data_IF_033533137423
#
_entry.id   IF_033533137423
#
_cell.length_a   1.000
_cell.length_b   1.000
_cell.length_c   1.000
_cell.angle_alpha   90.00
_cell.angle_beta   90.00
_cell.angle_gamma   90.00
#
_symmetry.space_group_name_H-M   'P 1'
#
loop_
_entity.id
_entity.type
_entity.pdbx_description
1 polymer ?
#
# COMPACT_ATOMS: atom_id res chain seq x y z
N UNK A 1 10.17 23.15 18.86
CA UNK A 1 10.10 21.70 18.70
C UNK A 1 8.77 21.05 17.69
N UNK A 2 8.56 20.51 17.09
CA UNK A 2 7.45 20.17 15.87
C UNK A 2 6.45 19.15 16.47
N UNK A 3 5.47 19.45 16.65
CA UNK A 3 4.45 18.38 17.35
C UNK A 3 3.65 17.20 15.87
N UNK A 4 4.14 15.84 15.74
CA UNK A 4 3.00 15.33 14.80
C UNK A 4 2.43 14.32 15.89
N UNK A 5 1.60 13.55 14.90
CA UNK A 5 0.56 12.15 15.03
C UNK A 5 0.82 11.16 14.04
N UNK A 6 1.15 9.85 14.80
CA UNK A 6 1.69 9.28 14.07
C UNK A 6 -0.01 7.69 14.59
N UNK A 7 -0.36 7.32 13.23
CA UNK A 7 -1.60 6.61 13.71
C UNK A 7 -1.19 5.24 13.77
N UNK A 8 -1.44 4.17 14.74
CA UNK A 8 -1.12 2.69 14.92
C UNK A 8 -2.39 1.82 15.31
N UNK A 9 -2.12 0.31 15.66
CA UNK A 9 -2.97 -0.10 16.45
C UNK A 9 -2.84 -0.25 17.98
N UNK A 10 -3.95 0.08 19.03
CA UNK A 10 -3.97 0.12 20.06
C UNK A 10 -3.24 -1.42 20.50
N UNK A 11 -3.23 -2.24 19.98
CA UNK A 11 -2.23 -3.62 20.03
C UNK A 11 -0.76 -3.18 20.13
N UNK A 12 -0.40 -2.19 19.84
CA UNK A 12 1.09 -1.85 19.86
C UNK A 12 1.45 -0.77 20.79
N UNK A 13 0.47 -0.15 21.45
CA UNK A 13 0.97 0.91 21.95
C UNK A 13 1.45 1.19 23.02
N UNK A 14 1.23 0.22 23.80
CA UNK A 14 1.94 -0.01 25.35
C UNK A 14 3.73 -0.26 24.92
N UNK A 15 3.91 -1.13 23.50
CA UNK A 15 5.22 -1.18 22.78
C UNK A 15 6.07 -0.18 22.74
N UNK A 16 5.19 0.58 21.89
CA UNK A 16 5.54 2.50 21.89
C UNK A 16 6.32 3.29 22.65
N UNK A 17 4.98 2.64 23.78
CA UNK A 17 5.30 3.65 25.29
C UNK A 17 6.70 3.10 25.83
N UNK A 18 6.66 2.23 25.36
CA UNK A 18 8.55 1.61 25.83
C UNK A 18 9.38 1.68 24.99
N UNK A 19 9.56 1.39 23.91
CA UNK A 19 10.49 1.43 23.11
C UNK A 19 10.68 2.50 21.54
N UNK A 20 9.47 3.32 21.83
CA UNK A 20 8.79 4.24 20.89
C UNK A 20 8.67 3.41 19.19
N UNK A 21 8.68 4.61 17.75
CA UNK A 21 7.95 3.87 16.54
C UNK A 21 9.50 3.05 16.08
N UNK A 22 9.23 2.00 15.71
CA UNK A 22 10.24 1.27 14.65
C UNK A 22 9.84 1.87 12.94
N UNK A 23 11.20 2.01 12.36
CA UNK A 23 10.93 2.30 11.17
C UNK A 23 10.93 1.07 10.40
N UNK A 24 9.78 0.59 10.00
CA UNK A 24 8.81 -0.15 9.26
C UNK A 24 8.26 0.53 7.90
N UNK A 25 7.31 1.65 8.22
CA UNK A 25 6.97 2.26 6.52
C UNK A 25 7.77 2.07 5.76
N UNK A 26 7.71 2.08 4.45
CA UNK A 26 8.45 2.20 3.18
C UNK A 26 7.96 3.71 2.95
N UNK A 27 9.18 4.78 2.62
CA UNK A 27 9.18 5.74 2.48
C UNK A 27 9.82 5.96 1.12
N UNK A 28 10.00 7.34 0.39
CA UNK A 28 10.35 7.40 -0.89
C UNK A 28 11.80 6.82 -0.97
N UNK A 29 12.30 6.95 -2.24
CA UNK A 29 13.23 6.19 -2.06
C UNK A 29 13.57 4.81 -1.49
N UNK A 30 12.89 4.11 -1.19
CA UNK A 30 13.32 2.75 -1.01
C UNK A 30 13.40 3.14 0.73
N UNK A 31 13.43 3.96 1.41
CA UNK A 31 14.16 4.17 2.74
C UNK A 31 12.91 3.68 3.59
N UNK A 32 13.18 3.53 4.92
CA UNK A 32 12.24 2.68 6.13
C UNK A 32 12.33 3.99 7.28
N UNK A 33 10.53 4.11 8.01
CA UNK A 33 10.50 5.17 8.82
C UNK A 33 9.39 5.28 8.79
N UNK A 34 8.51 6.42 9.30
CA UNK A 34 7.23 6.66 9.87
C UNK A 34 6.79 7.60 9.30
N UNK A 35 5.89 7.34 8.86
CA UNK A 35 4.55 8.42 8.67
C UNK A 35 3.80 9.23 9.71
N UNK A 36 3.96 10.48 9.77
CA UNK A 36 2.97 11.32 10.43
C UNK A 36 2.47 12.39 9.61
N UNK A 37 1.46 13.02 10.79
CA UNK A 37 1.00 14.23 10.36
C UNK A 37 1.08 15.35 11.47
N UNK A 38 1.20 16.86 10.97
CA UNK A 38 1.27 17.63 12.26
C UNK A 38 0.13 18.02 12.61
N UNK A 39 0.26 18.22 13.74
CA UNK A 39 -0.59 18.51 15.09
C UNK A 39 -1.45 19.84 14.59
N UNK A 40 -2.71 20.19 14.15
CA UNK A 40 -3.04 21.49 13.42
C UNK A 40 -3.93 21.92 14.09
N UNK A 41 -4.52 22.85 14.30
CA UNK A 41 -6.20 23.38 14.69
C UNK A 41 -7.28 23.16 14.61
N UNK A 42 -7.36 22.11 13.42
CA UNK A 42 -8.66 21.22 13.26
C UNK A 42 -8.13 20.03 13.82
N UNK A 43 -8.97 19.22 14.62
CA UNK A 43 -9.21 18.19 14.95
C UNK A 43 -8.82 17.06 13.92
N UNK A 44 -10.17 17.28 12.55
CA UNK A 44 -10.31 16.30 11.92
C UNK A 44 -9.33 16.36 10.72
N UNK A 45 -8.46 17.33 10.71
CA UNK A 45 -7.03 17.28 9.99
C UNK A 45 -5.60 16.81 10.23
N UNK A 46 -5.68 17.36 11.75
CA UNK A 46 -5.09 16.23 12.63
C UNK A 46 -4.94 14.86 12.54
N UNK A 47 -6.35 14.43 12.60
CA UNK A 47 -6.39 12.89 12.63
C UNK A 47 -6.76 12.42 11.36
N UNK A 48 -6.46 12.85 9.95
CA UNK A 48 -7.62 13.01 8.84
C UNK A 48 -7.33 11.25 8.08
N UNK A 49 -5.98 10.60 8.69
CA UNK A 49 -6.06 9.52 7.89
C UNK A 49 -6.67 7.85 9.02
N UNK A 50 -7.37 8.30 10.16
CA UNK A 50 -7.95 7.10 10.86
C UNK A 50 -9.00 6.21 9.89
N UNK A 51 -9.41 6.68 9.05
CA UNK A 51 -10.37 6.17 8.56
C UNK A 51 -10.02 5.68 7.36
N UNK A 52 -8.96 6.06 6.66
CA UNK A 52 -8.75 5.27 5.84
C UNK A 52 -7.36 4.13 5.99
N UNK A 53 -7.08 4.15 7.16
CA UNK A 53 -6.28 3.39 7.64
C UNK A 53 -6.65 2.21 8.34
N UNK A 54 -7.86 2.50 9.01
CA UNK A 54 -8.84 1.66 9.25
C UNK A 54 -9.15 0.14 8.34
N UNK A 55 -9.56 0.97 6.86
CA UNK A 55 -9.81 -0.47 6.10
C UNK A 55 -8.63 -1.23 5.93
N UNK A 56 -6.88 -0.93 5.98
CA UNK A 56 -6.00 -2.39 5.95
C UNK A 56 -5.72 -2.80 7.50
N UNK A 57 -6.12 -1.98 8.10
CA UNK A 57 -5.69 -2.53 9.61
C UNK A 57 -6.52 -2.35 10.63
N UNK A 58 -6.75 -4.23 10.89
CA UNK A 58 -7.78 -4.91 11.92
C UNK A 58 -7.77 -4.46 13.51
N UNK A 59 -8.79 -3.89 14.00
CA UNK A 59 -8.69 -3.66 15.25
C UNK A 59 -8.57 -2.39 15.29
N UNK A 60 -8.92 -1.81 16.57
CA UNK A 60 -9.04 -0.28 16.99
C UNK A 60 -7.94 0.46 16.68
N UNK A 61 -7.99 1.96 16.02
CA UNK A 61 -6.29 2.92 15.62
C UNK A 61 -6.28 3.75 17.63
N UNK A 62 -5.33 4.29 17.50
CA UNK A 62 -4.73 5.16 18.52
C UNK A 62 -3.86 5.77 17.76
N UNK A 63 -3.82 7.32 18.20
CA UNK A 63 -2.73 8.36 17.81
C UNK A 63 -1.70 8.34 19.19
N UNK A 64 -0.40 8.46 18.37
CA UNK A 64 0.69 8.70 18.99
C UNK A 64 1.12 10.30 18.78
N UNK A 65 1.18 10.87 19.88
CA UNK A 65 1.64 12.14 19.87
C UNK A 65 3.27 12.18 19.60
N UNK A 66 3.70 12.67 19.30
CA UNK A 66 5.42 12.63 19.12
C UNK A 66 5.62 14.43 18.97
N UNK A 67 6.98 14.73 19.15
CA UNK A 67 7.43 16.04 19.70
C UNK A 67 8.77 15.67 18.91
N UNK A 68 9.61 16.42 17.51
CA UNK A 68 10.36 16.13 16.96
C UNK A 68 11.32 17.08 17.08
N UNK A 69 12.72 17.27 17.14
CA UNK A 69 13.58 18.41 16.55
C UNK A 69 13.02 19.27 15.18
N UNK A 70 13.26 20.39 15.51
CA UNK A 70 12.75 21.53 14.91
C UNK A 70 13.42 21.40 13.52
N UNK A 71 15.08 20.78 13.62
CA UNK A 71 15.87 20.65 12.15
C UNK A 71 15.58 18.91 11.88
N UNK A 72 15.05 18.74 12.20
CA UNK A 72 14.33 17.15 11.88
C UNK A 72 14.64 16.72 10.54
N UNK A 73 15.38 15.82 9.85
CA UNK A 73 15.19 16.01 8.11
C UNK A 73 13.67 14.76 8.40
N UNK A 74 12.69 15.68 7.18
CA UNK A 74 11.88 14.56 6.94
C UNK A 74 11.62 15.21 5.41
N UNK A 75 10.48 14.08 5.02
CA UNK A 75 9.80 14.89 3.68
C UNK A 75 8.21 15.14 4.06
N UNK A 76 7.99 15.76 3.08
CA UNK A 76 6.66 16.53 3.39
C UNK A 76 5.60 16.25 1.93
N UNK A 77 4.39 15.69 1.62
CA UNK A 77 4.08 15.75 -0.01
C UNK A 77 2.38 15.45 0.55
N UNK A 78 1.04 15.86 -0.42
CA UNK A 78 0.12 15.00 -0.78
C UNK A 78 0.16 13.19 -1.04
N UNK A 79 -0.26 12.59 -0.58
CA UNK A 79 -0.83 11.19 -0.48
C UNK A 79 -0.53 11.29 -2.15
N UNK A 80 0.54 9.93 -3.04
CA UNK A 80 0.45 9.61 -4.06
C UNK A 80 1.23 11.01 -4.98
N UNK A 81 1.68 11.89 -4.59
CA UNK A 81 2.97 13.23 -5.18
C UNK A 81 4.38 12.69 -4.36
N UNK A 82 5.14 13.13 -5.54
CA UNK A 82 6.26 12.69 -4.98
C UNK A 82 7.03 14.20 -4.33
N UNK A 83 6.91 13.66 -2.71
CA UNK A 83 7.31 14.75 -1.53
C UNK A 83 8.90 15.23 -1.76
N UNK A 84 8.93 16.13 -1.22
CA UNK A 84 9.70 17.63 -1.26
C UNK A 84 10.60 17.15 0.43
N UNK A 85 11.97 17.26 0.34
CA UNK A 85 12.53 17.11 1.63
C UNK A 85 12.74 18.73 2.04
N UNK A 86 12.78 18.47 3.68
CA UNK A 86 12.39 20.07 4.14
C UNK A 86 12.75 19.28 5.74
N UNK A 87 12.95 20.56 6.83
CA UNK A 87 12.76 20.18 8.14
C UNK A 87 11.56 19.84 8.53
N UNK A 88 11.16 19.50 9.90
CA UNK A 88 10.52 19.05 11.10
C UNK A 88 9.71 20.52 10.62
N UNK A 89 9.87 21.53 10.93
CA UNK A 89 9.45 22.58 11.53
C UNK A 89 8.88 22.92 10.52
N UNK A 90 9.68 23.07 8.78
CA UNK A 90 9.16 23.46 7.52
C UNK A 90 8.28 22.79 7.37
N UNK A 91 8.17 21.24 7.03
CA UNK A 91 6.87 20.45 7.16
C UNK A 91 5.80 21.09 7.61
N UNK A 92 5.89 21.38 9.28
CA UNK A 92 4.88 22.36 10.13
C UNK A 92 3.89 23.68 9.31
N UNK A 93 4.76 24.07 8.94
CA UNK A 93 4.55 25.74 8.63
C UNK A 93 3.63 25.50 7.18
N UNK A 94 4.51 24.67 6.58
CA UNK A 94 4.39 24.13 4.81
C UNK A 94 2.91 23.15 4.91
N UNK A 95 2.52 22.39 5.98
CA UNK A 95 1.22 22.10 5.77
C UNK A 95 0.09 23.25 6.48
N UNK A 96 0.59 23.74 7.62
CA UNK A 96 -0.90 24.87 8.17
C UNK A 96 -0.65 25.73 7.05
N UNK A 97 0.15 26.50 6.27
CA UNK A 97 -0.39 27.35 5.17
C UNK A 97 -1.13 26.78 4.33
N UNK A 98 -1.58 25.43 4.28
CA UNK A 98 -2.41 25.11 2.86
C UNK A 98 -3.77 25.44 2.85
N UNK A 99 -4.41 25.87 2.03
CA UNK A 99 -5.88 25.82 1.99
C UNK A 99 -6.71 24.80 2.43
N UNK A 100 -6.22 23.43 1.56
CA UNK A 100 -6.74 22.43 1.62
C UNK A 100 -5.44 21.10 2.06
N UNK A 101 -5.37 21.30 3.85
CA UNK A 101 -3.80 19.89 4.19
C UNK A 101 -4.40 18.81 3.75
N UNK A 102 -5.81 18.09 3.31
CA UNK A 102 -6.15 17.17 2.95
C UNK A 102 -5.00 15.80 2.52
N UNK A 103 -5.00 14.95 3.08
CA UNK A 103 -3.94 14.00 2.12
C UNK A 103 -2.56 14.56 2.24
N UNK A 104 -2.46 15.55 3.17
CA UNK A 104 -0.46 15.35 3.13
C UNK A 104 -0.12 14.44 4.35
N UNK A 105 0.90 14.08 4.29
CA UNK A 105 1.77 13.34 4.85
C UNK A 105 3.13 13.41 5.07
N UNK A 106 3.35 13.33 6.12
CA UNK A 106 5.32 13.81 6.65
C UNK A 106 5.74 12.48 6.50
N UNK A 107 6.87 12.05 6.13
CA UNK A 107 7.48 11.15 6.40
C UNK A 107 9.09 11.32 7.34
N UNK A 108 9.51 10.66 8.44
CA UNK A 108 10.30 10.81 9.08
C UNK A 108 11.76 9.59 8.50
N UNK A 109 12.61 9.88 8.07
CA UNK A 109 13.47 8.66 7.26
C UNK A 109 14.10 7.86 8.71
N UNK A 110 13.79 7.63 9.92
CA UNK A 110 14.22 7.10 10.77
C UNK A 110 13.30 6.50 12.05
N UNK A 111 13.47 5.74 13.17
CA UNK A 111 13.01 5.23 13.98
C UNK A 111 13.01 6.19 14.87
N UNK A 112 11.41 7.00 15.77
CA UNK A 112 11.22 7.58 16.80
C UNK A 112 11.23 6.73 18.05
N UNK A 113 12.11 7.54 18.60
CA UNK A 113 12.54 7.30 20.30
C UNK A 113 11.75 6.85 21.22
N UNK A 114 11.42 6.33 22.48
CA UNK A 114 10.58 6.80 23.08
C UNK A 114 10.55 7.75 24.06
N UNK A 115 12.01 8.54 24.08
CA UNK A 115 11.48 10.26 24.56
C UNK A 115 11.12 11.06 23.57
N UNK A 116 11.06 10.65 22.52
CA UNK A 116 10.44 11.52 21.35
C UNK A 116 8.78 11.04 21.47
N UNK A 117 7.90 10.03 22.47
CA UNK A 117 6.50 9.67 22.28
C UNK A 117 6.63 10.53 23.45
N UNK A 118 5.20 11.84 23.20
CA UNK A 118 4.76 12.72 24.35
C UNK A 118 3.35 11.97 25.04
N UNK A 119 2.64 11.10 24.23
CA UNK A 119 1.82 10.42 24.54
C UNK A 119 0.74 9.88 23.95
N UNK A 120 -0.11 8.51 23.67
CA UNK A 120 -1.03 7.71 23.23
C UNK A 120 -2.36 8.28 23.65
N UNK A 121 -2.72 8.42 22.65
CA UNK A 121 -4.40 9.24 23.11
C UNK A 121 -5.57 8.08 21.76
N UNK A 122 -6.72 7.36 22.68
CA UNK A 122 -7.90 7.11 21.74
C UNK A 122 -8.41 8.32 20.73
N UNK A 123 -9.05 7.85 19.37
CA UNK A 123 -8.83 8.59 18.95
C UNK A 123 -10.58 8.08 17.99
N UNK A 124 -10.97 8.96 17.72
CA UNK A 124 -12.55 8.17 16.93
C UNK A 124 -12.45 7.84 15.94
N UNK A 125 -12.67 6.54 15.75
CA UNK A 125 -12.38 5.21 14.66
C UNK A 125 -13.32 5.69 13.33
N UNK A 126 -14.20 6.92 13.28
CA UNK A 126 -14.79 7.60 12.49
C UNK A 126 -14.23 8.78 11.46
N UNK A 127 -13.36 9.39 12.24
CA UNK A 127 -12.58 11.06 11.93
C UNK A 127 -12.07 10.22 10.81
N UNK A 128 -11.68 11.55 9.79
CA UNK A 128 -11.16 11.79 8.74
C UNK A 128 -12.28 11.60 7.36
N UNK A 129 -11.14 11.30 5.68
CA UNK A 129 -11.73 10.90 5.36
C UNK A 129 -11.63 9.30 5.02
N UNK A 130 -12.55 8.96 3.36
CA UNK A 130 -12.34 7.33 2.85
C UNK A 130 -12.23 7.51 1.61
N UNK A 131 -10.86 6.52 0.97
CA UNK A 131 -10.83 6.33 -0.33
C UNK A 131 -9.81 7.34 -1.08
N UNK A 132 -10.23 8.94 -0.89
CA UNK A 132 -9.19 9.98 -1.12
C UNK A 132 -9.81 10.99 -0.14
N UNK A 133 -8.83 12.06 -0.60
CA UNK A 133 -9.32 13.15 -0.38
C UNK A 133 -10.21 14.16 -0.47
N UNK A 134 -11.06 14.84 -0.08
CA UNK A 134 -12.54 14.87 -0.91
C UNK A 134 -13.29 14.04 -2.00
N UNK A 135 -13.48 12.51 -1.13
CA UNK A 135 -14.20 11.77 -1.73
C UNK A 135 -15.91 12.08 -1.32
N UNK A 136 -15.99 12.80 -0.22
CA UNK A 136 -17.50 12.94 -0.11
C UNK A 136 -18.12 13.52 -1.17
N UNK A 137 -19.39 12.99 -1.61
CA UNK A 137 -20.76 13.77 -2.06
C UNK A 137 -20.44 13.38 -3.97
N UNK A 138 -19.07 12.50 -3.93
CA UNK A 138 -18.54 12.83 -5.22
C UNK A 138 -18.67 10.90 -5.62
N UNK A 139 -19.08 10.60 -6.59
CA UNK A 139 -19.34 8.95 -7.48
C UNK A 139 -17.87 8.10 -6.86
N UNK A 140 -18.53 7.40 -5.91
CA UNK A 140 -17.52 5.86 -5.71
C UNK A 140 -16.56 5.77 -7.23
N UNK A 141 -15.68 5.68 -6.75
CA UNK A 141 -14.95 4.61 -7.65
C UNK A 141 -14.84 2.76 -8.00
N UNK A 142 -15.59 2.74 -9.70
CA UNK A 142 -16.33 1.02 -8.90
C UNK A 142 -15.21 0.15 -9.35
N UNK A 143 -13.76 0.68 -9.35
CA UNK A 143 -12.85 -0.50 -9.83
C UNK A 143 -12.42 -1.67 -7.98
N UNK A 144 -12.04 -2.71 -8.18
CA UNK A 144 -11.74 -3.49 -7.29
C UNK A 144 -10.99 -2.87 -6.69
N UNK A 145 -10.37 -2.46 -6.69
CA UNK A 145 -9.42 -1.58 -5.84
C UNK A 145 -9.91 -0.37 -4.17
N UNK A 146 -10.67 0.16 -5.08
CA UNK A 146 -11.49 1.12 -4.75
C UNK A 146 -12.77 0.37 -3.39
N UNK A 147 -13.49 -0.57 -4.42
CA UNK A 147 -14.90 -1.29 -3.50
C UNK A 147 -13.89 -2.61 -3.89
N UNK A 148 -13.50 -2.73 -2.43
CA UNK A 148 -13.07 -3.95 -2.22
C UNK A 148 -14.44 -5.54 -2.03
N UNK A 149 -14.15 -6.53 -2.81
CA UNK A 149 -15.01 -7.28 -2.52
C UNK A 149 -15.54 -7.94 -1.29
N UNK A 150 -16.51 -7.78 -0.92
CA UNK A 150 -17.17 -7.94 0.63
C UNK A 150 -17.70 -7.36 1.52
N UNK A 151 -16.98 -5.64 1.03
CA UNK A 151 -17.03 -4.47 2.07
C UNK A 151 -18.75 -4.30 1.87
N UNK A 152 -19.04 -3.58 2.90
CA UNK A 152 -20.69 -3.33 2.90
C UNK A 152 -21.03 -2.59 1.30
N UNK A 153 -22.12 -2.68 1.37
CA UNK A 153 -22.99 -2.59 0.08
C UNK A 153 -22.10 -1.95 -1.37
N UNK A 154 -20.95 -2.96 -1.04
CA UNK A 154 -19.93 -2.86 -2.28
C UNK A 154 -20.84 -3.63 -3.83
N UNK A 155 -21.64 -4.63 -3.57
CA UNK A 155 -22.54 -5.65 -4.23
C UNK A 155 -23.54 -4.58 -5.18
N UNK A 156 -24.36 -3.40 -4.74
CA UNK A 156 -25.50 -2.82 -4.55
C UNK A 156 -24.46 -1.59 -5.50
N UNK A 157 -23.45 -1.04 -4.65
CA UNK A 157 -22.40 0.15 -5.65
C UNK A 157 -22.29 0.08 -6.93
N UNK A 158 -21.91 -1.62 -7.23
CA UNK A 158 -20.90 -2.04 -8.60
C UNK A 158 -22.20 -2.17 -9.51
N UNK A 159 -23.49 -2.37 -8.81
CA UNK A 159 -24.82 -2.70 -9.91
C UNK A 159 -25.05 -1.21 -10.25
N UNK A 160 -24.83 -0.16 -9.58
CA UNK A 160 -25.47 1.19 -9.73
C UNK A 160 -24.25 1.91 -10.77
N UNK A 161 -23.19 1.84 -10.28
CA UNK A 161 -21.84 2.68 -10.60
C UNK A 161 -21.36 1.24 -12.04
N UNK A 162 -21.30 0.71 -13.09
CA UNK A 162 -20.50 -0.41 -13.57
C UNK A 162 -18.88 0.34 -13.66
N UNK A 163 -18.34 -0.84 -13.63
CA UNK A 163 -16.81 -0.18 -13.92
C UNK A 163 -16.50 -0.75 -14.87
N UNK A 164 -16.20 0.08 -16.08
CA UNK A 164 -15.75 0.42 -17.75
C UNK A 164 -14.83 -0.66 -17.76
N UNK A 165 -14.35 -1.53 -16.74
CA UNK A 165 -12.89 -2.33 -17.33
C UNK A 165 -13.34 -3.48 -16.09
N UNK A 166 -13.74 -4.22 -16.55
CA UNK A 166 -13.99 -5.33 -15.75
C UNK A 166 -13.11 -6.38 -15.43
N UNK A 167 -12.83 -6.79 -14.49
CA UNK A 167 -11.79 -7.56 -14.52
C UNK A 167 -12.06 -8.99 -15.65
N UNK A 168 -11.58 -9.26 -16.51
CA UNK A 168 -12.05 -10.61 -17.40
C UNK A 168 -11.99 -12.09 -16.49
N UNK A 169 -13.11 -12.99 -17.32
CA UNK A 169 -12.49 -14.25 -16.56
C UNK A 169 -11.66 -15.27 -17.01
N UNK A 170 -11.47 -15.93 -15.85
CA UNK A 170 -10.23 -16.39 -15.91
C UNK A 170 -10.25 -17.42 -17.17
N UNK A 171 -11.00 -17.85 -17.58
CA UNK A 171 -11.18 -19.13 -19.09
C UNK A 171 -10.78 -17.87 -20.56
N UNK A 172 -11.26 -16.62 -20.15
CA UNK A 172 -11.02 -15.73 -21.30
C UNK A 172 -9.54 -15.61 -21.56
N UNK A 173 -9.15 -15.16 -20.22
CA UNK A 173 -7.59 -14.82 -20.06
C UNK A 173 -6.52 -16.13 -20.68
N UNK A 174 -7.35 -17.09 -19.84
CA UNK A 174 -6.90 -18.39 -20.49
C UNK A 174 -6.75 -18.72 -22.00
N UNK A 175 -8.05 -19.14 -22.47
CA UNK A 175 -7.86 -18.77 -24.02
C UNK A 175 -7.25 -17.77 -24.65
N UNK A 176 -7.07 -16.91 -24.64
CA UNK A 176 -6.00 -15.51 -24.64
C UNK A 176 -4.59 -15.76 -24.74
N UNK A 177 -3.97 -16.51 -23.87
CA UNK A 177 -2.97 -17.19 -23.07
C UNK A 177 -2.58 -18.26 -24.18
N UNK A 178 -3.56 -18.97 -24.45
CA UNK A 178 -3.03 -20.04 -25.48
C UNK A 178 -2.80 -19.60 -26.94
N UNK A 179 -3.48 -18.83 -27.58
CA UNK A 179 -2.86 -18.08 -28.56
C UNK A 179 -1.93 -16.95 -28.92
N UNK A 180 -1.56 -16.30 -27.87
CA UNK A 180 -0.10 -15.77 -27.79
C UNK A 180 0.46 -16.36 -27.85
N UNK A 181 1.48 -14.79 -28.49
CA UNK A 181 2.48 -16.06 -29.36
C UNK A 181 3.82 -15.17 -28.98
N UNK A 182 4.06 -14.22 -28.42
CA UNK A 182 5.03 -13.05 -28.15
C UNK A 182 5.10 -13.15 -26.82
N UNK A 183 6.05 -12.90 -26.40
CA UNK A 183 6.55 -12.49 -24.62
C UNK A 183 5.64 -10.81 -24.25
N UNK A 184 5.43 -10.03 -24.69
CA UNK A 184 4.68 -8.90 -24.37
C UNK A 184 3.21 -9.32 -24.26
N UNK A 185 2.35 -10.29 -25.55
CA UNK A 185 1.10 -10.55 -25.25
C UNK A 185 0.62 -11.45 -23.59
N UNK A 186 2.06 -13.05 -23.52
CA UNK A 186 1.80 -13.70 -22.39
C UNK A 186 2.17 -12.65 -21.09
N UNK A 187 2.86 -11.72 -21.72
CA UNK A 187 2.89 -10.40 -20.00
C UNK A 187 1.70 -9.95 -19.48
N UNK A 188 1.05 -9.18 -20.50
CA UNK A 188 -0.21 -8.69 -20.65
C UNK A 188 -1.16 -9.12 -20.05
N UNK A 189 -1.55 -11.09 -20.43
CA UNK A 189 -2.28 -11.93 -20.16
C UNK A 189 -2.12 -11.97 -19.21
N UNK A 190 -0.85 -12.68 -18.56
CA UNK A 190 -0.67 -12.92 -17.05
C UNK A 190 -0.59 -11.89 -15.99
N UNK A 191 -0.50 -10.29 -16.19
CA UNK A 191 -1.00 -9.51 -15.45
C UNK A 191 -2.60 -9.50 -15.29
N UNK A 192 -3.10 -9.60 -16.35
CA UNK A 192 -4.84 -9.67 -16.04
C UNK A 192 -5.24 -11.02 -15.63
N UNK A 193 -4.48 -11.83 -15.72
CA UNK A 193 -4.61 -12.92 -14.12
C UNK A 193 -4.64 -12.47 -12.78
N UNK A 194 -3.07 -12.05 -12.80
CA UNK A 194 -2.86 -11.61 -11.49
C UNK A 194 -3.90 -10.79 -10.69
N UNK A 195 -4.40 -9.74 -11.15
CA UNK A 195 -5.45 -8.95 -10.77
C UNK A 195 -6.74 -9.71 -10.19
N UNK A 196 -6.98 -10.89 -10.24
CA UNK A 196 -8.03 -11.56 -9.52
C UNK A 196 -7.27 -12.97 -8.62
N UNK A 197 -8.22 -13.39 -7.51
CA UNK A 197 -8.34 -14.79 -7.15
C UNK A 197 -8.55 -15.87 -8.21
N UNK A 198 -7.52 -16.48 -8.63
CA UNK A 198 -8.02 -17.67 -9.39
C UNK A 198 -7.75 -18.55 -8.51
N UNK A 199 -8.28 -19.61 -8.63
CA UNK A 199 -7.99 -21.32 -8.20
C UNK A 199 -6.77 -21.84 -8.59
N UNK A 200 -6.47 -23.28 -8.58
CA UNK A 200 -5.43 -23.27 -8.16
C UNK A 200 -4.66 -23.09 -9.93
N UNK A 201 -3.36 -23.50 -10.23
CA UNK A 201 -2.50 -22.80 -11.03
C UNK A 201 -2.13 -23.97 -12.04
N UNK A 202 -2.71 -24.79 -12.18
CA UNK A 202 -2.11 -26.53 -13.02
C UNK A 202 -2.05 -25.97 -14.53
N UNK A 203 -2.69 -25.18 -14.78
CA UNK A 203 -2.98 -24.77 -16.22
C UNK A 203 -1.78 -23.34 -16.59
N UNK A 204 -1.34 -23.53 -15.67
CA UNK A 204 0.26 -21.83 -15.89
C UNK A 204 1.40 -22.87 -16.21
N UNK A 205 1.50 -24.01 -15.39
CA UNK A 205 2.83 -25.07 -15.05
C UNK A 205 3.95 -24.92 -16.59
N UNK A 206 3.00 -25.15 -17.64
CA UNK A 206 3.73 -25.09 -19.04
C UNK A 206 4.94 -23.88 -19.21
N UNK A 207 4.39 -22.50 -18.73
CA UNK A 207 4.99 -21.43 -18.69
C UNK A 207 6.37 -21.28 -18.14
N UNK A 208 6.47 -21.94 -17.22
CA UNK A 208 7.74 -22.28 -15.73
C UNK A 208 8.92 -22.55 -16.86
N UNK A 209 8.91 -23.24 -17.88
CA UNK A 209 10.00 -23.37 -18.93
C UNK A 209 10.39 -22.23 -20.42
N UNK A 210 9.07 -21.31 -20.32
CA UNK A 210 9.32 -20.42 -21.38
C UNK A 210 10.54 -19.70 -21.05
N UNK A 211 10.90 -19.25 -22.74
CA UNK A 211 12.71 -19.40 -23.07
C UNK A 211 12.96 -18.08 -22.52
N UNK A 212 11.56 -17.03 -22.49
CA UNK A 212 11.84 -15.61 -22.31
C UNK A 212 12.08 -15.05 -20.85
N UNK A 213 12.78 -14.64 -19.78
CA UNK A 213 12.44 -14.59 -18.75
C UNK A 213 12.29 -13.23 -17.79
N UNK A 214 11.38 -12.30 -18.68
CA UNK A 214 10.49 -11.68 -18.22
C UNK A 214 9.06 -12.19 -18.21
N UNK A 215 8.76 -13.27 -19.27
CA UNK A 215 7.36 -14.01 -18.82
C UNK A 215 7.42 -15.00 -18.02
N UNK A 216 8.65 -15.91 -17.47
CA UNK A 216 8.73 -16.17 -16.26
C UNK A 216 8.87 -15.73 -14.81
N UNK A 217 9.05 -14.45 -15.10
CA UNK A 217 9.25 -13.70 -13.37
C UNK A 217 7.96 -12.83 -13.71
N UNK A 218 7.08 -12.36 -14.89
CA UNK A 218 5.87 -11.94 -14.27
C UNK A 218 5.11 -13.31 -13.68
N UNK A 219 5.37 -14.36 -14.83
CA UNK A 219 4.70 -15.73 -13.58
C UNK A 219 4.78 -15.78 -12.53
N UNK A 220 6.34 -15.49 -11.89
CA UNK A 220 6.66 -16.02 -10.38
C UNK A 220 5.64 -14.17 -9.52
N UNK A 221 5.50 -13.47 -10.27
CA UNK A 221 4.96 -12.50 -9.55
C UNK A 221 3.15 -12.66 -9.30
N UNK A 222 2.52 -13.35 -10.61
CA UNK A 222 1.65 -13.71 -11.00
C UNK A 222 0.90 -14.81 -9.59
N UNK A 223 1.88 -15.80 -9.84
CA UNK A 223 1.40 -16.77 -9.10
C UNK A 223 1.49 -16.15 -7.01
N UNK A 224 1.69 -15.50 -6.92
CA UNK A 224 1.02 -14.62 -4.95
C UNK A 224 -0.20 -14.37 -5.43
N UNK A 225 -0.89 -14.25 -5.88
CA UNK A 225 -2.20 -14.58 -6.09
C UNK A 225 -3.12 -15.65 -6.25
N UNK A 226 -2.16 -16.76 -6.46
CA UNK A 226 -3.11 -17.96 -6.83
C UNK A 226 -2.90 -18.81 -5.43
N UNK A 227 -3.84 -19.41 -5.13
CA UNK A 227 -3.89 -20.73 -3.77
C UNK A 227 -3.44 -22.13 -4.55
N UNK A 228 -2.77 -22.99 -3.72
CA UNK A 228 -3.05 -23.93 -3.57
C UNK A 228 -1.60 -24.71 -3.90
N UNK A 229 -1.62 -26.34 -3.73
CA UNK A 229 0.13 -26.67 -3.60
C UNK A 229 0.77 -26.38 -5.05
N UNK A 230 0.72 -26.56 -6.11
CA UNK A 230 0.76 -26.17 -7.21
C UNK A 230 1.49 -24.65 -7.76
N UNK A 231 0.59 -23.79 -7.11
CA UNK A 231 1.17 -22.27 -7.03
C UNK A 231 2.30 -22.21 -6.20
N UNK A 232 2.34 -23.03 -4.99
CA UNK A 232 3.74 -23.36 -4.08
C UNK A 232 4.73 -23.40 -4.87
N UNK A 233 4.55 -25.06 -5.83
CA UNK A 233 5.33 -25.33 -6.40
C UNK A 233 6.32 -24.99 -7.38
N UNK A 234 5.30 -24.01 -8.74
CA UNK A 234 5.87 -23.39 -9.70
C UNK A 234 6.73 -22.38 -9.32
N UNK A 235 6.59 -21.34 -8.29
CA UNK A 235 6.81 -20.43 -7.61
C UNK A 235 8.58 -20.51 -7.02
N UNK A 236 8.70 -21.91 -5.99
CA UNK A 236 9.77 -22.65 -5.70
C UNK A 236 10.80 -22.69 -7.05
N UNK A 237 10.07 -23.78 -8.01
CA UNK A 237 10.82 -23.92 -9.49
C UNK A 237 11.69 -22.76 -9.63
N UNK A 238 10.67 -21.75 -10.13
CA UNK A 238 11.27 -20.46 -10.38
C UNK A 238 12.71 -19.72 -10.04
N UNK A 239 12.39 -19.69 -8.68
CA UNK A 239 13.56 -19.05 -7.91
C UNK A 239 14.52 -19.76 -8.01
N UNK A 240 14.64 -21.17 -7.96
CA UNK A 240 15.81 -22.19 -8.67
C UNK A 240 16.14 -22.02 -9.65
N UNK A 241 15.35 -21.76 -11.33
CA UNK A 241 16.32 -21.36 -11.70
C UNK A 241 16.68 -20.24 -12.39
N UNK A 242 16.27 -19.47 -12.35
CA UNK A 242 17.05 -17.80 -11.78
C UNK A 242 18.46 -17.46 -11.32
N UNK A 243 18.20 -18.62 -9.87
CA UNK A 243 19.48 -19.03 -9.60
C UNK A 243 20.46 -19.44 -10.04
N UNK A 244 20.35 -20.76 -10.92
CA UNK A 244 21.04 -21.10 -11.71
C UNK A 244 21.70 -20.47 -13.13
N UNK A 245 21.00 -19.55 -13.61
CA UNK A 245 21.51 -18.62 -14.96
C UNK A 245 22.13 -17.54 -14.18
N UNK A 246 22.01 -17.53 -13.26
CA UNK A 246 23.29 -15.96 -12.35
C UNK A 246 24.64 -16.57 -12.23
N UNK A 247 24.48 -17.74 -11.80
CA UNK A 247 26.02 -18.36 -12.18
C UNK A 247 26.58 -18.42 -13.18
N UNK A 248 26.08 -19.04 -14.55
CA UNK A 248 26.38 -19.39 -15.72
C UNK A 248 27.54 -17.97 -16.63
N UNK A 249 26.93 -16.75 -16.05
CA UNK A 249 27.70 -15.36 -16.73
C UNK A 249 29.29 -15.29 -16.15
N UNK A 250 29.40 -16.01 -15.11
CA UNK A 250 30.40 -15.76 -14.09
C UNK A 250 31.68 -16.60 -14.30
N UNK A 251 31.86 -17.05 -15.94
CA UNK A 251 32.92 -17.91 -16.41
C UNK A 251 33.31 -17.17 -17.82
#
# INVERSE_FOLDING_TARGET
MAEFVHITTARVARRVEHSGIAARSRGPAAGRGVYCMPVLSSFTLTYQWVRELRRWHPGVLVAVHLRLPDDEPVTVGRYGTPPRAVTAAQAVAAVRELDDPRGYEVFVPRAVTAAEVRRIRDVPQGVGWRYLPAAHGRRPCPCPACLTRGAFKVAALRRRFPYDNPPRPKSELMTELRVSTTADEIIDVLCGLGRGRRGGAEELAYLADHPDPDVRDTLASVLRAYRGREARRLRERLQISDSSSSDSDAN
#
